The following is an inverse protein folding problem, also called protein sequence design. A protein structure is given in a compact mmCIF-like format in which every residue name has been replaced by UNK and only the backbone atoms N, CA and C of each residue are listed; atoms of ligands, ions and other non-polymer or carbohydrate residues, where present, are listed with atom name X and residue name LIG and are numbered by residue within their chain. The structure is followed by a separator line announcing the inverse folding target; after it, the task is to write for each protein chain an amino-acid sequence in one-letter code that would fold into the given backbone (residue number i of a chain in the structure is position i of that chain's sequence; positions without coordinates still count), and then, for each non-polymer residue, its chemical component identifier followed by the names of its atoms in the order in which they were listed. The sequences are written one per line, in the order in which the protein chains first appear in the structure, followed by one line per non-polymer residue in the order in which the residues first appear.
data_IF_467664080884
#
_entry.id   IF_467664080884
#
_cell.length_a   1.000
_cell.length_b   1.000
_cell.length_c   1.000
_cell.angle_alpha   90.00
_cell.angle_beta   90.00
_cell.angle_gamma   90.00
#
_symmetry.space_group_name_H-M   'P 1'
#
loop_
_entity.id
_entity.type
_entity.pdbx_description
1 polymer ?
#
# COMPACT_ATOMS: atom_id res chain seq x y z
N UNK A 1 -5.58 -0.08 8.41
CA UNK A 1 -6.84 1.48 7.27
C UNK A 1 -5.63 1.73 6.58
N UNK A 2 -6.14 2.08 5.20
CA UNK A 2 -5.61 2.51 4.10
C UNK A 2 -6.55 3.96 3.68
N UNK A 3 -5.32 5.06 3.46
CA UNK A 3 -5.63 6.42 3.20
C UNK A 3 -5.27 6.77 2.29
N UNK A 4 -5.42 7.49 1.25
CA UNK A 4 -5.52 8.84 -0.16
C UNK A 4 -5.41 10.03 0.46
N UNK A 5 -4.71 10.77 0.84
CA UNK A 5 -4.99 12.08 0.68
C UNK A 5 -6.36 12.67 -0.12
N UNK A 6 -6.60 12.14 -0.98
CA UNK A 6 -8.08 13.03 -1.85
C UNK A 6 -8.57 11.33 -2.34
N UNK A 7 -9.78 11.61 -3.17
CA UNK A 7 -10.70 10.60 -3.78
C UNK A 7 -10.29 11.04 -5.31
N UNK A 8 -9.97 12.69 -5.88
CA UNK A 8 -10.16 12.82 -7.27
C UNK A 8 -8.68 13.16 -7.46
N UNK A 9 -7.86 13.19 -8.54
CA UNK A 9 -6.57 13.60 -8.84
C UNK A 9 -6.59 14.15 -10.34
N UNK A 10 -5.82 15.40 -10.22
CA UNK A 10 -6.02 15.33 -11.88
C UNK A 10 -4.58 14.86 -12.25
N UNK A 11 -4.39 14.85 -13.52
CA UNK A 11 -3.04 14.45 -14.18
C UNK A 11 -1.74 15.00 -13.71
N UNK A 12 -0.63 13.84 -13.53
CA UNK A 12 0.89 14.91 -12.87
C UNK A 12 0.90 15.46 -12.00
N UNK A 13 -0.59 15.13 -11.00
CA UNK A 13 -0.71 14.78 -9.71
C UNK A 13 -0.24 13.74 -8.66
N UNK A 14 0.42 13.81 -7.65
CA UNK A 14 0.39 13.10 -7.16
C UNK A 14 -0.25 12.27 -5.83
N UNK A 15 -0.45 10.96 -5.54
CA UNK A 15 -1.00 10.33 -4.95
C UNK A 15 -0.43 9.85 -3.84
N UNK A 16 -0.27 9.95 -2.67
CA UNK A 16 -0.11 10.26 -1.65
C UNK A 16 -0.80 9.17 -1.01
N UNK A 17 -0.54 8.00 -0.31
CA UNK A 17 -1.08 6.75 0.11
C UNK A 17 -0.43 6.43 1.21
N UNK A 18 -1.29 6.43 2.66
CA UNK A 18 -0.51 5.83 3.62
C UNK A 18 -1.56 4.28 4.43
N UNK A 19 -0.85 4.09 4.08
CA UNK A 19 -1.13 2.69 4.85
C UNK A 19 -0.51 2.47 6.35
N UNK A 20 -1.70 1.89 7.68
CA UNK A 20 -1.55 1.98 8.53
C UNK A 20 -2.09 0.54 9.25
N UNK A 21 -1.45 0.02 10.19
CA UNK A 21 -1.31 -1.54 10.92
C UNK A 21 -1.52 -1.09 12.07
N UNK A 22 -2.86 -1.15 12.89
CA UNK A 22 -2.69 -0.99 14.47
C UNK A 22 -3.21 -2.11 14.83
N UNK A 23 -2.70 -2.54 16.40
CA UNK A 23 -2.85 -3.41 17.38
C UNK A 23 -4.28 -2.80 17.56
N UNK A 24 -5.47 -3.38 17.27
CA UNK A 24 -7.07 -2.93 18.28
C UNK A 24 -7.23 -4.00 19.21
N UNK A 25 -6.37 -4.78 19.68
CA UNK A 25 -6.67 -5.79 20.52
C UNK A 25 -6.17 -5.04 22.16
N UNK A 26 -6.17 -5.36 23.61
CA UNK A 26 -5.78 -5.27 24.25
C UNK A 26 -4.23 -5.50 24.71
N UNK A 27 -3.85 -6.91 24.01
CA UNK A 27 -2.92 -7.06 24.27
C UNK A 27 -1.77 -7.01 23.15
N UNK A 28 -0.50 -7.23 23.59
CA UNK A 28 0.45 -7.02 22.53
C UNK A 28 0.11 -8.10 21.59
N UNK A 29 1.05 -7.69 20.30
CA UNK A 29 0.51 -8.17 19.19
C UNK A 29 1.84 -8.69 18.37
N UNK A 30 2.03 -9.77 17.86
CA UNK A 30 3.53 -9.64 17.68
C UNK A 30 3.36 -10.31 15.86
N UNK A 31 3.56 -9.31 14.90
CA UNK A 31 3.77 -9.85 13.34
C UNK A 31 4.88 -10.17 13.08
N UNK A 32 5.08 -11.56 12.20
CA UNK A 32 6.27 -12.44 11.57
C UNK A 32 6.20 -12.13 10.41
N UNK A 33 7.34 -11.89 9.68
CA UNK A 33 7.93 -11.62 8.60
C UNK A 33 8.84 -11.95 7.96
N UNK A 34 8.77 -13.13 6.93
CA UNK A 34 9.33 -14.13 6.09
C UNK A 34 10.53 -13.56 5.34
N UNK A 35 10.46 -12.08 4.63
CA UNK A 35 11.08 -11.29 4.11
C UNK A 35 11.56 -9.82 4.99
N UNK A 36 12.13 -9.21 4.22
CA UNK A 36 12.32 -7.51 4.75
C UNK A 36 11.31 -7.08 4.06
N UNK A 37 9.86 -7.23 3.32
CA UNK A 37 9.10 -7.07 2.81
C UNK A 37 7.67 -6.76 3.84
N UNK A 38 7.33 -6.52 4.51
CA UNK A 38 6.49 -5.83 6.16
C UNK A 38 4.82 -5.66 5.36
N UNK A 39 4.87 -4.64 3.99
CA UNK A 39 3.68 -4.67 3.07
C UNK A 39 3.88 -4.59 1.62
N UNK A 40 2.86 -4.11 1.32
CA UNK A 40 2.96 -4.52 -0.52
C UNK A 40 1.74 -3.23 -0.41
N UNK A 41 1.57 -2.44 -1.75
CA UNK A 41 0.07 -1.69 -2.56
C UNK A 41 0.29 -2.11 -3.79
N UNK A 42 -0.87 -2.67 -3.90
CA UNK A 42 -0.98 -2.62 -5.16
C UNK A 42 -2.30 -1.56 -5.81
N UNK A 43 -2.12 -1.07 -7.12
CA UNK A 43 -2.82 -0.09 -8.08
C UNK A 43 -3.26 -0.72 -9.64
N UNK A 44 -4.58 -1.46 -9.42
CA UNK A 44 -5.12 -1.78 -10.33
C UNK A 44 -6.55 -0.93 -11.16
N UNK A 45 -6.62 -1.04 -12.44
CA UNK A 45 -7.37 -0.90 -13.55
C UNK A 45 -8.43 -1.56 -14.05
N UNK A 46 -9.39 -1.27 -14.06
CA UNK A 46 -10.76 -2.68 -14.74
C UNK A 46 -10.02 -3.83 -14.04
N UNK A 47 -9.48 -4.20 -12.82
CA UNK A 47 -9.22 -5.88 -12.81
C UNK A 47 -7.08 -5.94 -12.93
N UNK A 48 -6.92 -4.85 -13.97
CA UNK A 48 -5.23 -5.04 -14.34
C UNK A 48 -4.45 -4.83 -13.39
N UNK A 49 -3.41 -5.00 -13.04
CA UNK A 49 -2.43 -4.24 -12.32
C UNK A 49 -2.11 -3.15 -13.66
N UNK A 50 -1.25 -2.18 -12.64
CA UNK A 50 -1.50 -0.89 -13.47
C UNK A 50 0.70 -0.68 -12.18
N UNK A 51 0.40 -0.44 -11.12
CA UNK A 51 1.38 -0.19 -10.49
C UNK A 51 1.57 -0.78 -8.80
N UNK A 52 2.67 -1.64 -8.92
CA UNK A 52 2.99 -2.44 -7.53
C UNK A 52 4.26 -1.93 -6.66
N UNK A 53 4.43 -1.63 -5.81
CA UNK A 53 5.49 -0.81 -4.87
C UNK A 53 6.38 -1.99 -4.59
N UNK A 54 5.93 -2.94 -4.71
CA UNK A 54 6.99 -4.04 -4.75
C UNK A 54 7.78 -4.78 -5.95
N UNK A 55 7.41 -3.75 -7.27
CA UNK A 55 7.58 -3.98 -8.27
C UNK A 55 9.30 -3.93 -8.65
N UNK A 56 9.93 -4.16 -8.94
CA UNK A 56 11.67 -4.18 -9.59
C UNK A 56 12.29 -4.25 -7.97
N UNK A 57 11.63 -4.67 -6.75
CA UNK A 57 12.43 -4.32 -4.95
C UNK A 57 13.02 -5.74 -5.14
N UNK A 58 14.20 -5.89 -4.48
CA UNK A 58 14.28 -6.92 -3.76
C UNK A 58 14.53 -6.70 -2.33
N UNK A 59 14.00 -7.71 -1.47
CA UNK A 59 13.84 -8.22 -0.31
C UNK A 59 15.15 -9.43 0.35
N UNK A 60 15.92 -8.96 1.84
CA UNK A 60 16.53 -10.12 1.98
C UNK A 60 15.68 -10.82 2.85
N UNK A 61 16.17 -11.63 2.61
CA UNK A 61 15.69 -13.21 2.75
C UNK A 61 15.72 -13.87 4.63
N UNK A 62 15.34 -12.40 5.10
CA UNK A 62 15.48 -12.92 7.05
C UNK A 62 13.90 -13.04 7.78
N UNK A 63 13.94 -13.59 8.79
CA UNK A 63 12.65 -13.76 9.34
C UNK A 63 12.68 -12.56 10.51
N UNK A 64 12.00 -11.92 10.45
CA UNK A 64 11.70 -10.83 11.57
C UNK A 64 10.34 -11.07 12.13
N UNK A 65 10.51 -10.36 13.23
CA UNK A 65 9.41 -9.86 14.47
C UNK A 65 9.41 -8.62 15.06
N UNK A 66 7.89 -8.22 14.71
CA UNK A 66 7.30 -6.51 14.58
C UNK A 66 5.99 -6.76 15.87
N UNK A 67 6.74 -6.24 17.28
CA UNK A 67 5.19 -6.50 18.48
C UNK A 67 5.16 -4.84 18.38
N UNK A 68 3.77 -5.20 18.53
CA UNK A 68 2.72 -3.68 18.58
C UNK A 68 2.12 -4.10 20.04
N UNK A 69 2.19 -3.11 20.57
CA UNK A 69 1.56 -2.68 21.90
C UNK A 69 0.19 -2.33 21.34
N UNK A 70 -0.69 -2.46 22.49
CA UNK A 70 -2.50 -1.77 22.39
C UNK A 70 -2.55 -0.24 22.28
N UNK A 71 -2.82 -0.50 20.98
CA UNK A 71 -2.96 0.49 20.04
C UNK A 71 -1.86 0.82 19.24
N UNK A 72 -0.97 0.93 19.34
CA UNK A 72 0.42 1.03 18.76
C UNK A 72 -0.10 0.55 17.07
N UNK A 73 0.37 1.27 16.75
CA UNK A 73 0.26 1.57 14.65
C UNK A 73 1.95 1.59 13.83
N UNK A 74 2.08 0.80 13.22
CA UNK A 74 3.13 1.21 12.40
C UNK A 74 2.57 1.64 11.17
N UNK A 75 3.30 2.59 10.53
CA UNK A 75 2.86 3.44 9.31
C UNK A 75 3.63 2.99 8.47
N UNK A 76 3.20 3.32 7.06
CA UNK A 76 4.09 3.34 5.77
C UNK A 76 3.50 4.49 4.80
N UNK A 77 4.18 5.31 4.42
CA UNK A 77 3.83 6.26 3.66
C UNK A 77 4.34 5.89 2.32
N UNK A 78 3.10 6.17 1.18
CA UNK A 78 4.02 5.94 -0.09
C UNK A 78 3.78 6.79 -0.83
N UNK A 79 4.00 7.04 -2.27
CA UNK A 79 3.86 8.33 -3.19
C UNK A 79 3.37 7.60 -4.55
N UNK A 80 2.70 8.02 -5.25
CA UNK A 80 2.47 7.05 -6.82
C UNK A 80 2.27 8.43 -7.88
N UNK A 81 3.21 8.71 -8.22
CA UNK A 81 3.19 9.56 -9.45
C UNK A 81 2.54 9.57 -10.82
N UNK A 82 1.54 8.48 -10.52
CA UNK A 82 0.43 8.24 -12.13
C UNK A 82 1.39 8.09 -13.11
N UNK A 83 2.34 6.55 -12.60
CA UNK A 83 3.13 5.87 -13.58
C UNK A 83 3.30 4.58 -13.42
N UNK A 84 2.77 3.16 -14.63
CA UNK A 84 3.05 2.39 -14.64
C UNK A 84 4.35 1.25 -14.10
N UNK A 85 4.67 -0.06 -13.79
CA UNK A 85 5.97 -0.38 -13.62
C UNK A 85 6.81 -0.40 -14.83
N UNK A 86 6.43 0.41 -15.58
CA UNK A 86 7.00 0.48 -16.79
C UNK A 86 7.46 2.00 -17.13
N UNK A 87 7.42 2.65 -15.98
CA UNK A 87 7.67 3.88 -15.97
C UNK A 87 6.90 5.03 -16.97
N UNK A 88 5.48 4.86 -17.68
CA UNK A 88 5.28 5.19 -18.46
C UNK A 88 3.81 6.03 -17.76
N UNK A 89 3.08 7.33 -18.02
CA UNK A 89 2.11 7.82 -17.27
C UNK A 89 0.65 7.02 -17.90
N UNK A 90 -0.36 7.10 -16.88
CA UNK A 90 -1.44 6.52 -16.70
C UNK A 90 -2.53 6.96 -17.19
N UNK A 91 -3.44 6.54 -18.34
CA UNK A 91 -5.06 6.78 -18.58
C UNK A 91 -5.46 7.91 -17.04
N UNK A 92 -6.59 8.47 -17.36
CA UNK A 92 -7.68 9.51 -16.84
C UNK A 92 -8.81 7.77 -16.68
N UNK A 93 -9.40 7.89 -15.45
CA UNK A 93 -10.20 6.97 -15.23
C UNK A 93 -10.25 6.71 -13.64
N UNK A 94 -10.99 5.47 -13.11
CA UNK A 94 -10.67 5.05 -11.79
C UNK A 94 -9.76 4.04 -11.48
N UNK A 95 -9.41 3.51 -10.66
CA UNK A 95 -8.19 2.91 -9.82
C UNK A 95 -8.53 2.64 -8.53
N UNK A 96 -8.23 1.43 -8.54
CA UNK A 96 -8.41 0.44 -6.99
C UNK A 96 -7.02 0.23 -6.76
N UNK A 97 -6.86 0.80 -5.29
CA UNK A 97 -5.93 0.78 -4.08
C UNK A 97 -5.87 -0.04 -3.36
N UNK A 98 -5.14 -1.23 -3.80
CA UNK A 98 -5.38 -2.03 -2.08
C UNK A 98 -3.76 -2.57 -1.75
N UNK A 99 -3.91 -2.27 -0.41
CA UNK A 99 -2.33 -2.22 0.56
C UNK A 99 -2.67 -3.61 1.63
N UNK A 100 -1.83 -4.54 1.83
CA UNK A 100 -1.70 -5.82 2.37
C UNK A 100 -0.55 -5.58 3.36
N UNK A 101 -0.66 -6.19 4.46
CA UNK A 101 -0.01 -6.77 6.00
C UNK A 101 0.27 -8.42 4.88
N UNK A 102 1.78 -8.42 4.97
CA UNK A 102 2.64 -9.86 4.57
C UNK A 102 2.57 -10.67 5.30
N UNK A 103 2.48 -10.23 6.96
CA UNK A 103 2.76 -11.11 7.82
C UNK A 103 0.77 -12.22 7.95
N UNK A 104 0.10 -11.30 8.08
CA UNK A 104 -1.45 -11.81 8.24
C UNK A 104 -1.99 -12.03 6.45
N UNK A 105 -1.92 -11.16 5.62
CA UNK A 105 -2.56 -11.13 4.53
C UNK A 105 -3.80 -10.19 4.84
N UNK A 106 -3.74 -9.44 5.72
CA UNK A 106 -5.09 -8.41 5.76
C UNK A 106 -4.71 -7.63 5.11
N UNK A 107 -6.00 -7.05 3.95
CA UNK A 107 -5.96 -6.42 2.90
C UNK A 107 -7.11 -5.30 2.94
N UNK A 108 -6.53 -3.86 2.65
CA UNK A 108 -7.90 -2.95 2.57
C UNK A 108 -7.83 -2.45 1.50
N UNK A 109 -8.94 -1.49 0.66
CA UNK A 109 -8.95 -1.43 -0.21
C UNK A 109 -9.44 0.29 -0.12
N UNK A 110 -9.55 0.95 -1.30
CA UNK A 110 -9.96 2.55 -1.80
C UNK A 110 -9.94 3.12 -2.91
N UNK A 111 -11.01 3.71 -3.32
CA UNK A 111 -11.27 3.76 -4.76
C UNK A 111 -10.76 4.95 -5.11
N UNK A 112 -9.79 5.37 -6.24
CA UNK A 112 -9.51 6.82 -6.71
C UNK A 112 -9.88 6.99 -8.33
N UNK A 113 -9.84 8.95 -8.27
CA UNK A 113 -10.34 8.42 -9.42
C UNK A 113 -8.95 9.50 -10.14
N UNK A 114 -8.85 9.29 -11.33
CA UNK A 114 -7.84 10.63 -12.17
C UNK A 114 -7.99 11.08 -12.78
N UNK A 115 -8.62 12.82 -13.33
CA UNK A 115 -9.06 13.37 -14.23
C UNK A 115 -8.33 13.87 -14.90
N UNK A 116 -8.20 14.52 -16.36
CA UNK A 116 -7.64 15.87 -16.84
C UNK A 116 -7.34 17.10 -15.71
#
# INVERSE_FOLDING_TARGET
MLYTNRRVYRRDENVRMIFSKTNVQATPMTLEYRTGQQFDILITRAGEEVWRWSHGKVFVLVVTQTTLAPGESQVFRELWTQVDNQGQPVPTGRYVVTAWNTSTNVEVTVDIEITE
#
